data_IF_260120345265
#
_entry.id   IF_260120345265
#
_cell.length_a   1.000
_cell.length_b   1.000
_cell.length_c   1.000
_cell.angle_alpha   90.00
_cell.angle_beta   90.00
_cell.angle_gamma   90.00
#
_symmetry.space_group_name_H-M   'P 1'
#
loop_
_entity.id
_entity.type
_entity.pdbx_description
1 polymer ?
#
# COMPACT_ATOMS: atom_id res chain seq x y z
N UNK A 1 14.64 -4.04 -16.86
CA UNK A 1 13.54 -4.95 -16.10
C UNK A 1 12.50 -4.04 -14.83
N UNK A 2 13.92 -3.57 -14.00
CA UNK A 2 13.92 -2.50 -12.54
C UNK A 2 12.93 -1.62 -12.65
N UNK A 3 12.79 -0.67 -13.60
CA UNK A 3 12.03 0.30 -13.89
C UNK A 3 10.91 -0.04 -14.15
N UNK A 4 10.34 -1.16 -14.93
CA UNK A 4 9.32 -1.25 -15.06
C UNK A 4 8.51 -1.90 -14.07
N UNK A 5 9.06 -2.68 -13.48
CA UNK A 5 8.60 -3.52 -11.97
C UNK A 5 8.14 -2.29 -11.01
N UNK A 6 9.31 -1.18 -10.89
CA UNK A 6 8.83 0.09 -10.25
C UNK A 6 7.49 0.76 -10.81
N UNK A 7 7.64 0.93 -11.97
CA UNK A 7 6.49 2.08 -12.03
C UNK A 7 5.08 0.98 -12.21
N UNK A 8 4.66 -0.50 -12.16
CA UNK A 8 3.78 -1.54 -12.40
C UNK A 8 3.15 -0.99 -11.02
N UNK A 9 4.76 -1.43 -9.53
CA UNK A 9 4.25 -1.47 -8.18
C UNK A 9 4.05 -0.14 -7.85
N UNK A 10 4.34 0.83 -8.25
CA UNK A 10 3.62 2.46 -8.25
C UNK A 10 2.53 2.28 -8.81
N UNK A 11 2.01 1.78 -9.52
CA UNK A 11 0.46 1.89 -10.46
C UNK A 11 -0.63 1.25 -9.21
N UNK A 12 -0.14 -0.01 -8.61
CA UNK A 12 -0.79 -1.49 -8.00
C UNK A 12 -0.80 -0.91 -7.05
N UNK A 13 0.56 0.17 -5.96
CA UNK A 13 -0.44 0.46 -4.49
C UNK A 13 -1.27 1.44 -4.61
N UNK A 14 -1.44 2.46 -5.09
CA UNK A 14 -2.74 3.47 -5.38
C UNK A 14 -4.17 2.65 -5.50
N UNK A 15 -4.14 1.56 -6.46
CA UNK A 15 -5.34 0.96 -6.39
C UNK A 15 -5.48 -0.25 -5.19
N UNK A 16 -4.69 -0.44 -4.70
CA UNK A 16 -4.59 -1.36 -3.62
C UNK A 16 -5.15 -0.82 -2.30
N UNK A 17 -4.64 0.81 -2.15
CA UNK A 17 -5.00 1.55 -1.34
C UNK A 17 -6.65 1.72 -0.76
N UNK A 18 -7.01 2.47 -2.66
CA UNK A 18 -8.57 2.44 -2.54
C UNK A 18 -9.33 1.29 -2.78
N UNK A 19 -8.83 0.22 -2.70
CA UNK A 19 -9.57 -1.38 -2.20
C UNK A 19 -9.62 -1.74 -1.14
N UNK A 20 -8.39 -1.46 -0.35
CA UNK A 20 -8.35 -1.28 1.14
C UNK A 20 -9.61 -0.11 2.02
N UNK A 21 -9.85 0.94 1.55
CA UNK A 21 -10.58 1.60 2.02
C UNK A 21 -12.11 1.57 1.57
N UNK A 22 -12.19 0.76 0.60
CA UNK A 22 -13.53 0.31 -0.01
C UNK A 22 -14.00 -0.82 1.33
N UNK A 23 -13.40 -1.76 1.45
CA UNK A 23 -13.04 -2.74 1.98
C UNK A 23 -13.60 -2.20 3.32
N UNK A 24 -12.87 -1.15 3.97
CA UNK A 24 -12.96 -0.46 5.26
C UNK A 24 -14.08 -0.08 5.40
N UNK A 25 -14.57 0.63 4.65
CA UNK A 25 -16.01 1.19 4.56
C UNK A 25 -17.16 0.33 5.08
N UNK A 26 -16.89 -0.77 3.83
CA UNK A 26 -18.12 -1.87 4.08
C UNK A 26 -17.30 -2.83 5.50
N UNK A 27 -16.51 -2.72 6.37
CA UNK A 27 -16.27 -3.58 7.12
C UNK A 27 -17.16 -3.34 8.10
N UNK A 28 -17.71 -4.48 8.77
CA UNK A 28 -18.90 -4.04 10.08
C UNK A 28 -18.44 -4.49 11.42
N UNK A 29 -16.94 -5.87 11.42
CA UNK A 29 -16.95 -6.12 12.41
C UNK A 29 -15.24 -5.69 12.99
N UNK A 30 -15.23 -4.35 13.04
CA UNK A 30 -13.73 -3.71 13.93
C UNK A 30 -15.12 -2.49 13.48
N UNK A 31 -14.22 -1.53 14.98
CA UNK A 31 -14.71 -0.35 15.06
C UNK A 31 -13.72 0.59 14.30
N UNK A 32 -14.42 1.80 14.95
CA UNK A 32 -13.77 3.06 14.33
C UNK A 32 -12.69 3.24 14.49
N UNK A 33 -11.75 3.83 15.41
CA UNK A 33 -10.67 3.64 15.75
C UNK A 33 -9.25 2.70 14.71
N UNK A 34 -9.72 1.30 14.74
CA UNK A 34 -9.15 0.45 14.08
C UNK A 34 -8.71 0.33 12.74
N UNK A 35 -10.04 1.17 12.02
CA UNK A 35 -10.51 1.66 10.66
C UNK A 35 -9.85 2.44 10.36
N UNK A 36 -9.58 3.77 11.38
CA UNK A 36 -8.83 4.90 10.94
C UNK A 36 -7.46 4.48 10.71
N UNK A 37 -6.68 3.85 12.10
CA UNK A 37 -5.86 3.04 12.04
C UNK A 37 -5.42 2.52 10.43
N UNK A 38 -5.83 1.25 10.12
CA UNK A 38 -5.78 0.62 9.13
C UNK A 38 -5.79 1.36 7.60
N UNK A 39 -6.82 2.45 7.66
CA UNK A 39 -6.76 3.18 6.46
C UNK A 39 -5.17 4.27 6.51
N UNK A 40 -4.88 4.74 7.52
CA UNK A 40 -3.69 5.45 7.06
C UNK A 40 -2.40 4.10 7.12
N UNK A 41 -2.34 3.36 8.14
CA UNK A 41 -1.72 2.84 7.31
C UNK A 41 -1.40 1.89 5.67
N UNK A 42 -2.34 1.61 5.30
CA UNK A 42 -2.46 0.86 4.02
C UNK A 42 -1.88 2.32 2.95
N UNK A 43 -1.81 3.60 3.10
CA UNK A 43 -1.23 4.67 2.64
C UNK A 43 0.27 4.74 2.26
N UNK A 44 1.40 4.35 3.56
CA UNK A 44 2.98 3.43 3.47
C UNK A 44 2.61 2.41 2.19
N UNK A 45 3.23 2.73 1.26
CA UNK A 45 3.99 1.80 0.40
C UNK A 45 5.00 1.11 0.19
N UNK A 46 4.40 0.05 1.04
CA UNK A 46 5.17 -1.08 1.78
C UNK A 46 6.00 -1.79 0.55
N UNK A 47 5.17 -2.29 -0.42
CA UNK A 47 6.08 -3.03 -1.24
C UNK A 47 7.34 -2.20 -2.02
N UNK A 48 6.88 -1.27 -2.86
CA UNK A 48 7.71 -0.66 -3.31
C UNK A 48 8.80 -0.26 -2.74
N UNK A 49 8.31 0.33 -1.14
CA UNK A 49 9.24 0.60 -0.37
C UNK A 49 10.66 -0.43 0.20
N UNK A 50 10.27 -1.74 0.08
CA UNK A 50 10.71 -3.19 0.41
C UNK A 50 11.65 -3.21 -0.66
N UNK A 51 11.05 -3.08 -1.75
CA UNK A 51 11.51 -3.78 -3.61
C UNK A 51 12.76 -2.55 -3.62
N UNK A 52 12.83 -1.20 -3.31
CA UNK A 52 13.61 -0.09 -3.57
C UNK A 52 14.80 -0.66 -2.48
N UNK A 53 14.52 -1.19 -1.04
CA UNK A 53 15.43 -1.58 -0.06
C UNK A 53 16.31 -2.82 -0.48
N UNK A 54 15.91 -3.34 -1.54
CA UNK A 54 16.19 -4.95 -1.38
C UNK A 54 16.96 -4.89 -2.58
N UNK A 55 16.79 -3.89 -3.43
CA UNK A 55 17.23 -3.74 -5.07
C UNK A 55 18.02 -2.96 -4.98
N UNK A 56 19.04 -3.34 -4.08
CA UNK A 56 20.59 -2.74 -4.10
C UNK A 56 20.86 -1.13 -4.84
N UNK A 57 19.76 -0.26 -4.61
CA UNK A 57 19.90 1.13 -5.24
C UNK A 57 20.02 1.81 -4.40
N UNK A 58 20.52 1.69 -3.23
CA UNK A 58 20.58 2.58 -1.54
C UNK A 58 22.30 2.69 -1.83
N UNK A 59 22.16 4.17 -2.81
CA UNK A 59 23.91 3.95 -3.07
C UNK A 59 24.82 3.05 -4.02
#
# INVERSE_FOLDING_TARGET
MKKVLELVLCILHPVAVVLIWIHLARRSDIGLGPKIAWAIFSIVPLVPFVYVLTGNDFI
#
